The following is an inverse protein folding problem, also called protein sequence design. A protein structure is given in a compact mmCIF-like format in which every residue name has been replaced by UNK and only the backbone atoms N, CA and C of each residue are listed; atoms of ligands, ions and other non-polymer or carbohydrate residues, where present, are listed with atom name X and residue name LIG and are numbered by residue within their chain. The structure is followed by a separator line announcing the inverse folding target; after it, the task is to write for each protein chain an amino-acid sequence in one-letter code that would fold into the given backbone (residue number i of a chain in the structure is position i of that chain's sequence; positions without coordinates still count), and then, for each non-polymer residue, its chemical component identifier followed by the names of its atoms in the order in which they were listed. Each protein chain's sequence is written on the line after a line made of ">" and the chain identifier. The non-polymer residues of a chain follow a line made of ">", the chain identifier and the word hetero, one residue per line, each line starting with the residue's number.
data_IF_806751473071
#
_entry.id   IF_806751473071
#
_cell.length_a   1.000
_cell.length_b   1.000
_cell.length_c   1.000
_cell.angle_alpha   90.00
_cell.angle_beta   90.00
_cell.angle_gamma   90.00
#
_symmetry.space_group_name_H-M   'P 1'
#
loop_
_entity.id
_entity.type
_entity.pdbx_description
1 polymer ?
#
# COMPACT_ATOMS: atom_id res chain seq x y z
N UNK A 1 9.62 49.18 51.90
CA UNK A 1 8.59 48.80 50.48
C UNK A 1 10.24 47.43 50.20
N UNK A 2 9.27 46.65 49.75
CA UNK A 2 9.53 45.55 49.46
C UNK A 2 10.21 45.49 47.84
N UNK A 3 11.49 44.92 47.73
CA UNK A 3 12.18 44.19 46.23
C UNK A 3 11.41 43.07 46.04
N UNK A 4 10.73 43.35 44.87
CA UNK A 4 10.20 41.63 44.22
C UNK A 4 11.39 41.29 43.20
N UNK A 5 12.09 40.45 43.65
CA UNK A 5 12.84 39.51 43.71
C UNK A 5 11.78 38.25 41.85
N UNK A 6 12.04 38.52 40.81
CA UNK A 6 11.40 37.70 40.01
C UNK A 6 12.37 37.27 39.36
N UNK A 7 13.04 35.88 39.72
CA UNK A 7 13.56 34.88 38.93
C UNK A 7 13.26 34.29 38.05
N UNK A 8 13.04 34.90 36.97
CA UNK A 8 12.39 33.88 35.54
C UNK A 8 13.17 32.54 35.94
N UNK A 9 12.39 31.72 35.05
CA UNK A 9 13.42 30.23 35.56
C UNK A 9 13.81 30.50 33.53
N UNK A 10 14.47 29.59 33.39
CA UNK A 10 15.35 29.67 31.84
C UNK A 10 14.51 28.30 31.65
N UNK A 11 13.93 28.30 30.31
CA UNK A 11 13.56 26.65 29.63
C UNK A 11 14.70 25.87 29.44
N UNK A 12 15.93 25.63 30.22
CA UNK A 12 16.64 25.12 29.57
C UNK A 12 16.90 23.97 30.43
N UNK A 13 16.17 23.40 31.72
CA UNK A 13 16.26 22.61 32.50
C UNK A 13 15.12 21.19 31.95
N UNK A 14 14.88 21.04 31.29
CA UNK A 14 13.25 19.93 30.82
C UNK A 14 14.10 18.80 29.93
N UNK A 15 15.41 19.20 29.36
CA UNK A 15 15.82 17.85 28.30
C UNK A 15 16.72 16.77 28.78
N UNK A 16 16.52 16.49 30.36
CA UNK A 16 17.90 15.64 31.14
C UNK A 16 17.36 14.43 31.59
N UNK A 17 16.46 14.20 31.75
CA UNK A 17 15.75 12.87 32.18
C UNK A 17 14.86 12.00 31.53
N UNK A 18 14.99 11.66 30.41
CA UNK A 18 13.93 10.92 29.93
C UNK A 18 14.47 9.44 29.69
N UNK A 19 13.56 8.70 30.52
CA UNK A 19 13.60 7.05 31.13
C UNK A 19 13.68 6.18 29.88
N UNK A 20 14.42 5.66 30.16
CA UNK A 20 14.96 4.75 28.78
C UNK A 20 13.18 3.99 28.07
N UNK A 21 12.80 3.68 29.42
CA UNK A 21 11.57 3.12 29.15
C UNK A 21 10.31 4.19 28.23
N UNK A 22 10.22 5.37 28.63
CA UNK A 22 9.88 6.16 27.80
C UNK A 22 10.23 6.23 26.70
N UNK A 23 11.31 6.42 26.13
CA UNK A 23 11.60 6.40 25.11
C UNK A 23 11.23 5.73 24.13
N UNK A 24 11.66 4.08 24.48
CA UNK A 24 11.16 2.79 23.82
C UNK A 24 9.59 3.24 23.45
N UNK A 25 8.97 3.48 24.40
CA UNK A 25 7.50 3.83 24.22
C UNK A 25 6.78 4.47 22.92
N UNK A 26 7.81 5.78 23.08
CA UNK A 26 7.93 6.84 22.19
C UNK A 26 8.39 6.56 20.51
N UNK A 27 9.29 5.19 20.28
CA UNK A 27 9.92 4.78 19.32
C UNK A 27 8.66 3.75 18.89
N UNK A 28 8.04 3.15 19.75
CA UNK A 28 7.28 2.14 19.37
C UNK A 28 5.97 2.39 18.72
N UNK A 29 5.29 3.32 19.69
CA UNK A 29 4.25 4.44 18.88
C UNK A 29 4.36 5.12 17.50
N UNK A 30 5.38 5.44 17.34
CA UNK A 30 6.43 6.49 16.02
C UNK A 30 6.16 5.42 15.14
N UNK A 31 6.64 4.09 15.39
CA UNK A 31 6.70 3.14 14.50
C UNK A 31 5.26 2.60 13.79
N UNK A 32 4.34 2.38 14.80
CA UNK A 32 2.48 1.90 14.80
C UNK A 32 1.86 3.04 14.07
N UNK A 33 2.22 4.28 14.09
CA UNK A 33 1.82 5.39 13.56
C UNK A 33 1.97 4.92 12.08
N UNK A 34 3.22 5.02 11.72
CA UNK A 34 3.87 4.43 10.56
C UNK A 34 3.04 3.84 9.57
N UNK A 35 3.15 3.12 10.54
CA UNK A 35 1.95 1.09 9.50
C UNK A 35 1.07 1.58 9.56
N UNK A 36 0.02 2.36 10.50
CA UNK A 36 -1.24 2.42 10.12
C UNK A 36 -0.83 3.65 9.16
N UNK A 37 -0.52 4.43 8.94
CA UNK A 37 -0.73 5.62 7.63
C UNK A 37 0.00 4.61 6.23
N UNK A 38 0.83 3.76 6.56
CA UNK A 38 1.34 2.89 5.01
C UNK A 38 0.07 2.09 5.00
N UNK A 39 -0.85 1.39 6.04
CA UNK A 39 -1.85 0.50 5.40
C UNK A 39 -2.98 1.64 5.46
N UNK A 40 -3.12 2.01 5.82
CA UNK A 40 -4.10 4.03 5.09
C UNK A 40 -3.67 4.51 3.52
N UNK A 41 -2.57 4.59 3.46
CA UNK A 41 -2.19 5.18 1.77
C UNK A 41 -2.42 3.60 0.89
N UNK A 42 -2.16 2.53 1.18
CA UNK A 42 -2.12 1.45 0.63
C UNK A 42 -3.66 1.01 0.09
N UNK A 43 -4.62 1.60 1.46
CA UNK A 43 -6.15 0.85 0.99
C UNK A 43 -6.48 2.09 0.38
N UNK A 44 -6.53 3.41 0.55
CA UNK A 44 -6.27 4.57 -0.55
C UNK A 44 -6.08 3.80 -2.39
N UNK A 45 -5.26 3.19 -2.29
CA UNK A 45 -4.63 3.06 -3.67
C UNK A 45 -5.51 1.76 -4.20
N UNK A 46 -6.36 0.94 -3.61
CA UNK A 46 -7.20 -0.05 -3.58
C UNK A 46 -8.30 0.31 -4.49
N UNK A 47 -9.04 1.73 -4.03
CA UNK A 47 -9.85 2.51 -4.11
C UNK A 47 -9.62 3.53 -5.55
N UNK A 48 -8.47 3.92 -5.43
CA UNK A 48 -7.98 4.73 -6.47
C UNK A 48 -7.48 3.87 -7.87
N UNK A 49 -7.20 2.46 -7.56
CA UNK A 49 -7.22 1.45 -8.53
C UNK A 49 -8.79 1.29 -9.19
N UNK A 50 -9.94 0.74 -8.41
CA UNK A 50 -10.79 0.54 -8.59
C UNK A 50 -11.61 1.40 -9.71
N UNK A 51 -11.22 2.80 -8.71
CA UNK A 51 -11.93 4.30 -9.55
C UNK A 51 -11.41 4.16 -10.85
N UNK A 52 -10.04 3.72 -11.26
CA UNK A 52 -9.26 4.43 -12.64
C UNK A 52 -10.56 3.03 -13.45
N UNK A 53 -10.52 1.72 -13.20
CA UNK A 53 -11.14 0.54 -13.60
C UNK A 53 -12.64 1.37 -14.11
N UNK A 54 -13.39 1.66 -13.03
CA UNK A 54 -14.46 1.99 -13.12
C UNK A 54 -14.73 2.91 -14.59
N UNK A 55 -13.97 4.43 -14.09
CA UNK A 55 -14.08 5.70 -15.10
C UNK A 55 -13.32 5.32 -16.48
N UNK A 56 -12.61 4.71 -16.87
CA UNK A 56 -12.51 3.85 -18.08
C UNK A 56 -13.45 3.04 -18.82
N UNK A 57 -14.20 2.47 -17.98
CA UNK A 57 -15.00 2.01 -18.40
C UNK A 57 -16.12 2.69 -18.85
N UNK A 58 -16.52 3.67 -18.19
CA UNK A 58 -17.50 4.66 -18.03
C UNK A 58 -17.26 5.59 -19.14
N UNK A 59 -15.67 6.08 -19.33
CA UNK A 59 -15.28 6.72 -20.91
C UNK A 59 -15.69 6.17 -21.76
N UNK A 60 -15.94 4.85 -22.00
CA UNK A 60 -15.41 4.03 -22.76
C UNK A 60 -16.86 4.03 -23.69
N UNK A 61 -17.94 4.42 -22.69
CA UNK A 61 -19.98 4.50 -22.88
C UNK A 61 -20.66 3.60 -22.19
N UNK A 62 -20.45 2.92 -21.13
CA UNK A 62 -21.04 1.93 -20.55
C UNK A 62 -21.18 2.88 -18.98
N UNK A 63 -22.56 3.67 -19.18
CA UNK A 63 -23.38 4.14 -17.98
C UNK A 63 -23.41 3.79 -17.08
N UNK A 64 -23.67 2.50 -16.89
CA UNK A 64 -23.57 1.81 -15.84
C UNK A 64 -22.57 1.90 -14.42
N UNK A 65 -21.70 1.93 -14.55
CA UNK A 65 -20.39 2.21 -14.07
C UNK A 65 -20.50 3.63 -13.45
N UNK A 66 -21.25 4.25 -13.76
CA UNK A 66 -21.67 5.86 -12.57
C UNK A 66 -21.48 6.13 -11.74
N UNK A 67 -22.42 5.05 -11.13
CA UNK A 67 -23.09 4.95 -9.78
C UNK A 67 -21.29 4.42 -9.16
N UNK A 68 -21.24 3.69 -9.73
CA UNK A 68 -19.88 3.11 -8.98
C UNK A 68 -18.50 4.43 -8.95
N UNK A 69 -18.58 4.82 -9.63
CA UNK A 69 -17.70 6.01 -9.94
C UNK A 69 -18.01 6.97 -8.89
N UNK A 70 -19.02 7.42 -9.05
CA UNK A 70 -19.47 8.49 -7.57
C UNK A 70 -19.15 7.72 -6.19
N UNK A 71 -19.40 7.05 -5.72
CA UNK A 71 -19.63 5.79 -4.53
C UNK A 71 -18.23 6.16 -4.64
N UNK A 72 -17.32 5.12 -5.47
CA UNK A 72 -15.93 5.17 -5.14
C UNK A 72 -15.18 6.77 -4.90
N UNK A 73 -15.54 8.15 -5.39
CA UNK A 73 -14.94 9.20 -5.28
C UNK A 73 -15.21 9.65 -3.55
N UNK A 74 -16.30 9.22 -3.72
CA UNK A 74 -16.68 9.61 -1.74
C UNK A 74 -16.02 9.16 -0.95
N UNK A 75 -15.73 7.32 -0.86
CA UNK A 75 -15.26 6.37 -0.59
C UNK A 75 -13.53 7.27 0.03
N UNK A 76 -13.12 7.48 -1.29
CA UNK A 76 -11.76 8.01 -1.50
C UNK A 76 -11.59 9.18 -0.47
N UNK A 77 -12.52 10.35 -0.83
CA UNK A 77 -12.41 11.40 0.06
C UNK A 77 -12.57 11.25 1.00
N UNK A 78 -13.22 10.56 1.85
CA UNK A 78 -13.64 10.04 3.27
C UNK A 78 -12.23 9.37 3.74
N UNK A 79 -11.69 8.60 2.83
CA UNK A 79 -10.49 7.92 3.73
C UNK A 79 -9.07 9.10 2.99
N UNK A 80 -9.18 9.79 2.36
CA UNK A 80 -8.24 11.03 2.22
C UNK A 80 -8.23 11.89 3.91
N UNK A 81 -9.59 12.34 4.11
CA UNK A 81 -9.80 12.74 5.91
C UNK A 81 -9.12 12.60 6.90
N UNK A 82 -9.60 10.52 6.63
CA UNK A 82 -9.03 9.91 7.52
C UNK A 82 -7.44 9.73 7.87
N UNK A 83 -6.55 9.80 6.50
CA UNK A 83 -5.37 9.80 6.43
C UNK A 83 -4.88 11.17 6.85
N UNK A 84 -5.45 12.61 6.69
CA UNK A 84 -5.24 13.41 7.24
C UNK A 84 -5.62 13.71 8.97
N UNK A 85 -6.51 13.22 9.21
CA UNK A 85 -6.72 12.77 10.87
C UNK A 85 -5.46 11.55 11.50
N UNK A 86 -5.02 10.66 10.93
CA UNK A 86 -4.03 9.99 11.48
C UNK A 86 -2.25 10.75 11.71
N UNK A 87 -2.26 11.65 10.03
CA UNK A 87 -1.48 12.61 9.82
C UNK A 87 -1.11 13.22 11.24
N UNK A 88 -2.40 13.97 11.71
CA UNK A 88 -2.02 15.46 12.27
C UNK A 88 -2.34 14.95 13.48
N UNK A 89 -2.60 13.52 14.29
CA UNK A 89 -2.51 13.37 15.50
C UNK A 89 -1.33 12.81 16.12
N UNK A 90 -0.11 12.91 14.90
CA UNK A 90 1.41 11.91 15.43
C UNK A 90 2.53 12.60 14.90
N UNK A 91 2.57 13.47 15.42
CA UNK A 91 3.51 14.85 14.87
C UNK A 91 4.28 15.11 13.17
N UNK A 92 3.19 14.14 12.58
CA UNK A 92 3.13 14.63 11.38
C UNK A 92 4.44 13.49 10.36
N UNK A 93 4.24 12.34 10.92
CA UNK A 93 4.91 11.13 9.73
C UNK A 93 5.40 11.45 8.40
N UNK A 94 3.95 11.60 7.84
CA UNK A 94 3.83 11.74 6.28
C UNK A 94 4.57 13.82 5.94
N UNK A 95 5.65 14.19 5.62
CA UNK A 95 5.52 15.36 5.12
C UNK A 95 4.69 16.35 4.68
N UNK A 96 4.30 17.54 4.75
CA UNK A 96 3.22 18.27 4.33
C UNK A 96 3.33 18.37 2.98
N UNK A 97 4.18 18.32 1.85
CA UNK A 97 4.51 18.59 0.98
C UNK A 97 3.91 16.67 -0.33
N UNK A 98 4.20 15.88 0.83
CA UNK A 98 3.69 14.50 0.61
C UNK A 98 2.23 14.44 0.86
N UNK A 99 1.73 14.52 1.56
CA UNK A 99 -0.01 14.73 2.06
C UNK A 99 -0.48 15.57 0.51
N UNK A 100 -0.07 16.91 0.83
CA UNK A 100 -0.72 17.93 -0.42
C UNK A 100 -0.35 17.05 -1.42
N UNK A 101 0.96 16.94 -2.14
CA UNK A 101 1.09 15.96 -3.54
C UNK A 101 -0.27 14.92 -3.76
N UNK A 102 -0.35 13.79 -2.19
CA UNK A 102 -1.14 13.04 -2.54
C UNK A 102 -2.78 13.58 -2.46
N UNK A 103 -3.17 14.41 -2.07
CA UNK A 103 -4.30 15.31 -2.19
C UNK A 103 -5.27 15.41 -3.40
N UNK A 104 -3.77 16.95 -3.70
CA UNK A 104 -3.75 17.76 -5.18
C UNK A 104 -3.68 16.88 -6.15
N UNK A 105 -3.22 15.12 -6.33
CA UNK A 105 -3.34 14.07 -7.21
C UNK A 105 -4.44 13.74 -7.57
N UNK A 106 -5.38 13.50 -6.09
CA UNK A 106 -6.62 13.15 -6.29
C UNK A 106 -7.70 14.29 -6.75
N UNK A 107 -7.56 15.47 -6.01
CA UNK A 107 -8.61 16.52 -6.68
C UNK A 107 -8.59 16.62 -8.01
N UNK A 108 -7.68 16.72 -8.37
CA UNK A 108 -6.94 16.53 -9.75
C UNK A 108 -7.84 15.14 -10.62
N UNK A 109 -7.50 14.12 -10.20
CA UNK A 109 -8.37 13.15 -11.23
C UNK A 109 -10.15 13.62 -10.47
N UNK A 110 -10.81 13.54 -9.45
CA UNK A 110 -11.87 13.67 -9.75
C UNK A 110 -12.14 15.55 -10.43
N UNK A 111 -11.67 16.34 -10.63
CA UNK A 111 -11.76 17.67 -11.14
C UNK A 111 -12.20 17.44 -12.40
N UNK A 112 -13.50 17.15 -13.34
CA UNK A 112 -13.79 17.30 -14.43
C UNK A 112 -13.20 15.99 -15.48
N UNK A 113 -12.81 14.90 -14.65
CA UNK A 113 -12.62 13.93 -15.01
C UNK A 113 -14.04 12.83 -16.31
N UNK A 114 -14.86 13.80 -16.54
CA UNK A 114 -15.79 13.40 -17.52
C UNK A 114 -15.58 13.73 -18.84
N UNK A 115 -14.69 15.03 -19.05
CA UNK A 115 -14.20 15.62 -20.03
C UNK A 115 -12.65 15.44 -20.38
N UNK A 116 -12.03 14.57 -19.56
CA UNK A 116 -10.96 13.95 -19.86
C UNK A 116 -10.71 13.29 -20.78
N UNK A 117 -9.37 12.69 -21.55
CA UNK A 117 -9.75 11.65 -22.71
C UNK A 117 -9.04 10.45 -22.06
N UNK A 118 -9.56 8.98 -23.00
CA UNK A 118 -9.26 8.15 -21.79
C UNK A 118 -7.19 8.62 -21.17
N UNK A 119 -6.79 8.38 -22.06
CA UNK A 119 -5.60 8.72 -21.77
C UNK A 119 -4.90 9.45 -20.86
N UNK A 120 -5.63 10.54 -20.56
CA UNK A 120 -4.92 11.95 -19.85
C UNK A 120 -5.66 11.50 -17.86
N UNK A 121 -7.14 10.14 -18.34
CA UNK A 121 -8.00 10.41 -17.08
C UNK A 121 -6.63 8.67 -16.71
N UNK A 122 -6.47 7.48 -17.36
CA UNK A 122 -5.77 6.64 -17.12
C UNK A 122 -3.79 7.20 -16.56
N UNK A 123 -3.62 8.02 -16.62
CA UNK A 123 -2.26 8.63 -16.66
C UNK A 123 -2.42 9.62 -15.24
N UNK A 124 -3.09 9.98 -15.48
CA UNK A 124 -3.24 10.53 -14.07
C UNK A 124 -3.88 9.91 -12.44
N UNK A 125 -4.21 9.04 -12.83
CA UNK A 125 -4.14 7.76 -11.50
C UNK A 125 -2.96 7.16 -11.54
N UNK A 126 -2.16 6.91 -12.74
CA UNK A 126 -1.36 6.26 -12.78
C UNK A 126 -0.15 6.84 -12.06
N UNK A 127 -0.05 7.89 -11.77
CA UNK A 127 0.96 8.93 -11.58
C UNK A 127 0.66 9.32 -10.08
N UNK A 128 -0.68 8.97 -9.73
CA UNK A 128 -0.81 9.05 -8.01
C UNK A 128 -0.30 7.76 -7.78
N UNK A 129 -0.84 6.55 -8.04
CA UNK A 129 -0.56 5.10 -8.11
C UNK A 129 1.29 5.41 -7.60
N UNK A 130 1.86 5.59 -8.49
CA UNK A 130 3.31 5.38 -8.34
C UNK A 130 3.86 6.91 -7.46
N UNK A 131 2.55 7.51 -6.96
CA UNK A 131 3.46 8.62 -5.58
C UNK A 131 3.20 7.65 -4.49
N UNK A 132 1.93 7.01 -4.52
CA UNK A 132 1.87 5.81 -3.35
C UNK A 132 2.71 5.16 -3.16
N UNK A 133 2.96 4.22 -4.05
CA UNK A 133 4.16 3.04 -3.97
C UNK A 133 5.53 4.27 -3.15
N UNK A 134 5.84 5.14 -3.90
CA UNK A 134 7.24 5.43 -3.34
C UNK A 134 7.23 6.04 -1.82
N UNK A 135 5.50 6.70 -1.30
CA UNK A 135 5.90 7.21 0.14
C UNK A 135 5.51 5.31 0.82
N UNK A 136 4.98 4.54 0.52
CA UNK A 136 5.15 3.64 1.16
C UNK A 136 5.80 2.67 1.28
N UNK A 137 7.00 3.24 0.17
CA UNK A 137 8.50 2.41 0.65
C UNK A 137 9.66 3.12 1.76
N UNK A 138 8.86 4.59 1.49
CA UNK A 138 9.51 5.11 2.89
C UNK A 138 9.46 5.22 3.79
N UNK A 139 7.87 4.99 4.20
CA UNK A 139 7.39 4.56 5.57
C UNK A 139 7.55 3.06 5.69
N UNK A 140 8.05 2.79 5.15
CA UNK A 140 8.48 0.58 5.43
C UNK A 140 9.80 1.08 5.92
N UNK A 141 10.84 1.87 4.86
CA UNK A 141 12.11 1.96 5.91
C UNK A 141 12.46 2.30 7.23
N UNK A 142 11.08 3.31 7.85
CA UNK A 142 11.35 3.88 9.10
C UNK A 142 10.38 3.11 10.00
N UNK A 143 9.77 2.12 9.35
CA UNK A 143 8.75 1.53 10.63
C UNK A 143 10.10 0.38 10.72
N UNK A 144 10.79 0.18 10.10
CA UNK A 144 11.82 -0.89 10.06
C UNK A 144 13.49 -0.62 10.41
N UNK A 145 13.45 0.82 10.90
CA UNK A 145 14.92 1.65 10.76
C UNK A 145 15.08 1.12 12.48
N UNK A 146 16.37 0.22 13.35
CA UNK A 146 16.66 0.47 14.15
C UNK A 146 16.54 1.05 14.67
N UNK A 147 16.16 0.46 15.97
CA UNK A 147 15.87 1.51 17.41
C UNK A 147 17.16 2.50 17.70
N UNK A 148 16.75 3.86 17.87
CA UNK A 148 17.74 4.47 18.88
C UNK A 148 18.50 4.40 19.92
N UNK A 149 19.58 4.11 20.10
CA UNK A 149 20.28 3.85 21.66
C UNK A 149 21.19 2.42 21.50
N UNK A 150 20.08 1.86 20.26
CA UNK A 150 21.13 0.36 19.88
C UNK A 150 22.36 0.42 19.83
N UNK A 151 23.05 1.66 19.15
CA UNK A 151 24.59 1.88 18.63
C UNK A 151 25.38 1.18 19.72
N UNK A 152 25.36 1.16 20.58
CA UNK A 152 26.32 1.11 21.85
C UNK A 152 26.27 0.11 22.41
N UNK A 153 25.41 -0.99 21.85
CA UNK A 153 25.16 -2.37 22.33
C UNK A 153 24.74 -3.58 21.24
N UNK A 154 25.88 -3.81 20.80
CA UNK A 154 26.35 -4.59 19.71
C UNK A 154 25.55 -6.51 19.45
N UNK A 155 25.45 -6.60 20.63
CA UNK A 155 24.77 -7.86 20.93
C UNK A 155 23.48 -7.83 21.09
N UNK A 156 23.03 -6.72 22.06
CA UNK A 156 21.42 -6.57 21.91
C UNK A 156 20.68 -6.19 20.26
N UNK A 157 21.58 -5.37 19.72
CA UNK A 157 21.12 -4.58 18.01
C UNK A 157 21.47 -6.14 17.13
N UNK A 158 22.36 -6.89 17.51
CA UNK A 158 22.84 -8.31 16.36
C UNK A 158 21.02 -9.17 17.00
N UNK A 159 20.74 -9.20 17.66
CA UNK A 159 19.40 -10.02 18.40
C UNK A 159 18.29 -9.44 17.83
N UNK A 160 17.98 -8.27 18.01
CA UNK A 160 16.97 -7.42 17.49
C UNK A 160 16.93 -7.65 15.95
N UNK A 161 17.99 -7.52 15.07
CA UNK A 161 18.12 -7.55 13.58
C UNK A 161 17.61 -9.05 13.08
N UNK A 162 17.72 -9.59 13.57
CA UNK A 162 18.14 -11.24 13.45
C UNK A 162 17.15 -11.74 13.78
N UNK A 163 15.94 -11.31 15.03
CA UNK A 163 14.79 -11.57 15.12
C UNK A 163 14.07 -11.05 15.17
N UNK A 164 13.67 -9.67 14.72
CA UNK A 164 12.57 -8.93 14.14
C UNK A 164 12.95 -8.25 12.83
N UNK A 165 14.05 -7.40 12.82
CA UNK A 165 14.51 -6.59 11.85
C UNK A 165 14.75 -7.17 10.62
N UNK A 166 15.37 -8.37 10.63
CA UNK A 166 15.66 -8.63 8.90
C UNK A 166 14.19 -10.03 8.45
N UNK A 167 13.85 -10.40 9.23
CA UNK A 167 12.77 -11.17 8.73
C UNK A 167 11.48 -10.59 8.44
N UNK A 168 11.54 -9.07 9.27
CA UNK A 168 10.39 -7.73 8.82
C UNK A 168 10.25 -7.56 7.62
N UNK A 169 11.40 -7.18 7.24
CA UNK A 169 12.15 -6.39 6.09
C UNK A 169 11.93 -7.59 5.02
N UNK A 170 11.98 -8.82 4.85
CA UNK A 170 11.60 -10.05 3.48
C UNK A 170 10.22 -10.09 3.68
N UNK A 171 9.93 -10.01 4.49
CA UNK A 171 8.12 -10.23 4.66
C UNK A 171 7.54 -8.80 4.04
N UNK A 172 7.88 -7.41 4.61
CA UNK A 172 7.07 -6.11 4.19
C UNK A 172 7.30 -6.00 3.03
N UNK A 173 8.87 -6.10 2.31
CA UNK A 173 8.96 -6.22 0.85
C UNK A 173 8.71 -6.99 -0.05
N UNK A 174 8.15 -8.38 0.04
CA UNK A 174 7.80 -9.39 -0.34
C UNK A 174 6.44 -8.98 -0.37
N UNK A 175 5.38 -9.19 0.80
CA UNK A 175 4.17 -9.37 1.20
C UNK A 175 3.12 -8.24 1.24
N UNK A 176 4.20 -7.20 0.90
CA UNK A 176 3.27 -5.34 0.89
C UNK A 176 3.70 -5.09 -0.15
N UNK A 177 5.23 -4.75 -0.12
CA UNK A 177 5.51 -3.78 -1.83
C UNK A 177 5.68 -4.75 -2.89
N UNK A 178 6.21 -5.60 -3.17
CA UNK A 178 6.11 -6.39 -4.35
C UNK A 178 5.31 -6.78 -4.64
N UNK A 179 4.30 -6.89 -3.78
CA UNK A 179 2.68 -7.83 -3.82
C UNK A 179 1.62 -6.53 -4.71
N UNK A 180 1.72 -5.30 -4.24
CA UNK A 180 1.43 -4.40 -4.36
C UNK A 180 1.61 -3.66 -5.69
N UNK A 181 2.48 -3.64 -5.77
CA UNK A 181 3.27 -3.69 -7.25
C UNK A 181 2.75 -4.48 -8.24
N UNK A 182 3.22 -5.76 -7.97
CA UNK A 182 2.31 -6.98 -9.17
C UNK A 182 0.99 -6.90 -9.00
N UNK A 183 0.47 -6.31 -8.11
CA UNK A 183 -1.35 -6.02 -7.87
C UNK A 183 -1.47 -4.79 -9.01
N UNK A 184 -0.80 -3.94 -9.10
CA UNK A 184 -1.10 -2.77 -10.05
C UNK A 184 -1.27 -2.92 -11.33
N UNK A 185 -0.06 -3.89 -12.06
CA UNK A 185 0.13 -4.44 -13.67
C UNK A 185 -1.17 -4.99 -13.31
N UNK A 186 -1.84 -5.94 -12.71
CA UNK A 186 -3.32 -6.22 -13.14
C UNK A 186 -4.64 -5.06 -12.70
N UNK A 187 -4.29 -3.76 -12.20
CA UNK A 187 -5.16 -3.53 -12.19
C UNK A 187 -5.02 -2.73 -12.89
N UNK A 188 -4.11 -2.14 -13.97
CA UNK A 188 -3.59 -1.83 -15.31
C UNK A 188 -4.64 -2.26 -16.43
N UNK A 189 -3.90 -3.86 -16.67
CA UNK A 189 -5.11 -4.78 -17.06
C UNK A 189 -6.22 -4.55 -16.69
N UNK A 190 -7.05 -5.05 -16.01
CA UNK A 190 -8.61 -4.77 -15.72
C UNK A 190 -8.99 -3.67 -16.28
N UNK A 191 -8.32 -2.36 -15.94
CA UNK A 191 -8.71 -1.08 -16.36
C UNK A 191 -9.33 -1.41 -18.21
N UNK A 192 -7.92 -1.00 -18.59
CA UNK A 192 -7.80 -1.45 -20.19
C UNK A 192 -8.47 -2.33 -20.90
N UNK A 193 -8.66 -3.71 -20.04
CA UNK A 193 -9.53 -4.77 -20.33
C UNK A 193 -11.10 -4.39 -20.63
N UNK A 194 -11.44 -3.44 -19.28
CA UNK A 194 -12.83 -3.49 -19.14
C UNK A 194 -13.11 -2.63 -20.38
N UNK A 195 -12.29 -1.40 -20.53
CA UNK A 195 -12.99 -0.45 -21.53
C UNK A 195 -12.82 -1.14 -22.77
N UNK A 196 -12.06 -2.05 -23.56
CA UNK A 196 -11.73 -2.39 -24.71
C UNK A 196 -13.31 -3.42 -24.58
N UNK A 197 -14.07 -4.33 -24.09
CA UNK A 197 -14.55 -4.58 -23.66
C UNK A 197 -15.85 -4.20 -23.81
N UNK A 198 -15.97 -2.59 -23.20
CA UNK A 198 -17.30 -1.74 -23.56
C UNK A 198 -17.08 -1.20 -24.69
N UNK A 199 -16.30 -0.69 -25.73
CA UNK A 199 -16.06 -0.53 -26.62
C UNK A 199 -16.36 -0.99 -27.70
N UNK A 200 -16.52 -2.85 -27.60
CA UNK A 200 -16.48 -3.89 -28.13
C UNK A 200 -15.40 -4.35 -28.97
N UNK A 201 -14.06 -3.73 -29.23
CA UNK A 201 -12.85 -4.02 -29.65
C UNK A 201 -11.73 -3.83 -29.24
N UNK A 202 -10.37 -4.45 -29.63
CA UNK A 202 -9.17 -4.03 -29.19
C UNK A 202 -8.58 -3.38 -30.15
N UNK A 203 -8.61 -2.17 -30.02
CA UNK A 203 -7.33 -1.11 -30.52
C UNK A 203 -6.19 -1.43 -30.62
N UNK A 204 -5.17 -1.56 -31.63
CA UNK A 204 -3.77 -2.29 -31.46
C UNK A 204 -3.06 -1.39 -30.40
N UNK A 205 -2.82 -0.25 -30.04
CA UNK A 205 -2.58 0.27 -29.39
C UNK A 205 -1.97 0.38 -28.26
N UNK A 206 -3.59 0.27 -27.22
CA UNK A 206 -4.31 -0.44 -26.18
C UNK A 206 -3.96 -2.45 -25.82
N UNK A 207 -3.89 -3.01 -27.41
CA UNK A 207 -3.74 -4.54 -26.84
C UNK A 207 -2.19 -4.37 -27.03
N UNK A 208 -1.29 -3.69 -27.66
CA UNK A 208 -0.33 -3.93 -27.45
C UNK A 208 0.52 -3.14 -25.86
N UNK A 209 -0.09 -2.35 -25.22
CA UNK A 209 -0.20 -1.65 -23.99
C UNK A 209 -0.11 -2.75 -23.08
N UNK A 210 -1.82 -3.02 -22.77
CA UNK A 210 -2.19 -4.30 -22.22
C UNK A 210 -1.14 -6.25 -22.72
N UNK A 211 -0.82 -6.24 -23.83
CA UNK A 211 0.13 -7.15 -23.62
C UNK A 211 1.38 -6.95 -23.08
N UNK A 212 1.76 -5.95 -22.95
CA UNK A 212 3.26 -5.67 -22.51
C UNK A 212 3.20 -5.47 -20.91
N UNK A 213 2.20 -5.66 -20.16
CA UNK A 213 1.81 -5.27 -18.73
C UNK A 213 1.58 -6.92 -18.15
N UNK A 214 0.84 -7.08 -19.55
CA UNK A 214 1.01 -9.30 -18.82
C UNK A 214 2.21 -9.90 -18.72
N UNK A 215 2.99 -9.33 -19.53
CA UNK A 215 4.19 -9.99 -19.98
C UNK A 215 5.26 -9.50 -18.58
N UNK A 216 5.45 -8.14 -17.64
CA UNK A 216 5.47 -7.69 -17.00
C UNK A 216 4.99 -8.34 -15.47
N UNK A 217 3.91 -8.44 -15.50
CA UNK A 217 3.43 -9.29 -14.74
C UNK A 217 3.79 -10.89 -14.41
N UNK A 218 3.39 -11.15 -15.20
CA UNK A 218 4.42 -13.00 -15.18
C UNK A 218 5.34 -12.91 -14.85
N UNK A 219 6.37 -11.71 -15.37
CA UNK A 219 7.88 -11.92 -15.00
C UNK A 219 7.91 -11.40 -13.48
N UNK A 220 7.46 -10.57 -13.07
CA UNK A 220 7.17 -10.04 -11.78
C UNK A 220 6.87 -10.85 -10.63
N UNK A 221 5.57 -11.92 -11.24
CA UNK A 221 4.94 -12.90 -10.17
C UNK A 221 6.20 -14.00 -10.14
N UNK A 222 6.78 -14.63 -11.06
CA UNK A 222 7.84 -15.70 -11.03
C UNK A 222 8.64 -15.33 -9.93
N UNK A 223 8.85 -13.69 -9.91
CA UNK A 223 10.16 -13.20 -8.99
C UNK A 223 9.50 -13.48 -7.60
N UNK A 224 8.16 -12.68 -7.71
CA UNK A 224 7.52 -12.90 -5.79
C UNK A 224 7.02 -14.49 -5.31
N UNK A 225 6.83 -15.57 -6.62
CA UNK A 225 6.81 -16.84 -6.22
C UNK A 225 8.15 -17.08 -5.64
N UNK A 226 9.18 -16.48 -5.52
CA UNK A 226 10.49 -17.14 -5.35
C UNK A 226 10.44 -16.51 -4.22
N UNK A 227 10.53 -15.02 -4.08
CA UNK A 227 10.74 -14.28 -2.58
C UNK A 227 9.76 -14.62 -1.81
N UNK A 228 8.65 -15.19 -1.90
CA UNK A 228 7.75 -15.95 -0.61
C UNK A 228 8.30 -17.30 -0.14
N UNK A 229 9.28 -17.66 -0.65
CA UNK A 229 9.73 -18.76 -0.03
C UNK A 229 11.01 -18.59 0.56
N UNK A 230 11.40 -17.21 0.68
CA UNK A 230 12.60 -16.61 2.09
C UNK A 230 11.75 -15.72 3.06
N UNK A 231 10.53 -16.00 2.85
CA UNK A 231 9.58 -15.15 4.03
C UNK A 231 10.06 -16.52 5.08
N UNK A 232 9.88 -16.13 6.19
CA UNK A 232 10.09 -16.67 7.57
C UNK A 232 8.87 -17.62 7.67
N UNK A 233 9.27 -19.08 8.05
CA UNK A 233 8.45 -19.93 8.02
C UNK A 233 7.01 -19.42 9.20
N UNK A 234 7.56 -18.79 9.87
CA UNK A 234 6.99 -18.48 11.56
C UNK A 234 5.86 -17.43 11.66
N UNK A 235 5.82 -16.79 9.62
CA UNK A 235 5.15 -15.97 9.61
C UNK A 235 3.96 -16.49 8.93
N UNK A 236 4.35 -17.43 8.09
CA UNK A 236 3.44 -18.39 7.54
C UNK A 236 1.58 -18.84 7.95
N UNK A 237 1.87 -19.14 9.45
CA UNK A 237 0.33 -19.91 9.89
C UNK A 237 -0.21 -18.88 9.81
N UNK A 238 0.09 -17.36 10.10
CA UNK A 238 -0.28 -16.04 10.71
C UNK A 238 -0.83 -15.27 9.06
N UNK A 239 0.05 -15.84 8.05
CA UNK A 239 -0.90 -15.28 7.12
C UNK A 239 -1.46 -16.41 6.02
N UNK A 240 -2.73 -16.42 6.09
CA UNK A 240 -3.61 -18.03 5.64
C UNK A 240 -3.96 -17.60 4.01
N UNK A 241 -3.70 -16.19 3.26
CA UNK A 241 -4.20 -15.82 2.31
C UNK A 241 -2.97 -16.63 1.54
N UNK A 242 -1.84 -16.65 1.98
CA UNK A 242 -0.81 -17.65 1.05
C UNK A 242 -1.28 -18.68 0.68
N UNK A 243 -1.95 -19.85 1.42
CA UNK A 243 -2.78 -20.86 0.99
C UNK A 243 -3.19 -20.91 0.06
N UNK A 244 -4.31 -19.65 0.16
CA UNK A 244 -5.14 -19.41 -1.03
C UNK A 244 -4.52 -19.09 -2.43
N UNK A 245 -3.56 -18.61 -2.70
CA UNK A 245 -2.91 -17.82 -3.83
C UNK A 245 -2.94 -18.79 -4.98
N UNK A 246 -3.11 -20.27 -4.89
CA UNK A 246 -2.63 -21.91 -5.88
C UNK A 246 -3.80 -21.45 -6.62
N UNK A 247 -5.27 -21.23 -5.66
CA UNK A 247 -6.53 -21.28 -6.37
C UNK A 247 -6.70 -19.93 -7.18
N UNK A 248 -6.35 -18.97 -6.43
CA UNK A 248 -5.87 -17.48 -7.17
C UNK A 248 -5.45 -17.64 -8.07
N UNK A 249 -4.55 -18.19 -8.45
CA UNK A 249 -3.42 -18.18 -9.89
C UNK A 249 -4.33 -18.70 -10.83
N UNK A 250 -5.15 -19.84 -10.61
CA UNK A 250 -6.57 -20.38 -11.60
C UNK A 250 -6.99 -19.47 -12.26
N UNK A 251 -7.91 -18.65 -11.48
CA UNK A 251 -8.81 -17.43 -11.36
C UNK A 251 -8.03 -16.39 -12.20
N UNK A 252 -6.90 -16.27 -12.18
CA UNK A 252 -5.96 -15.26 -12.99
C UNK A 252 -5.49 -16.05 -14.11
N UNK A 253 -5.00 -17.39 -14.04
CA UNK A 253 -4.55 -17.48 -15.71
C UNK A 253 -5.94 -17.67 -16.55
N UNK A 254 -7.02 -17.98 -16.04
CA UNK A 254 -8.23 -18.21 -17.11
C UNK A 254 -8.92 -16.61 -17.11
N UNK A 255 -8.95 -15.62 -16.38
CA UNK A 255 -8.70 -14.17 -16.65
C UNK A 255 -7.44 -13.49 -17.68
N UNK A 256 -7.04 -14.43 -17.53
CA UNK A 256 -5.29 -13.68 -18.50
C UNK A 256 -5.59 -14.57 -19.68
N UNK A 257 -6.32 -15.61 -19.74
CA UNK A 257 -6.45 -16.13 -21.00
C UNK A 257 -7.55 -15.86 -21.78
N UNK A 258 -8.50 -15.74 -20.77
CA UNK A 258 -10.09 -14.83 -21.51
C UNK A 258 -9.58 -13.88 -22.23
N UNK A 259 -9.00 -12.50 -21.55
CA UNK A 259 -8.65 -11.55 -22.47
C UNK A 259 -7.56 -11.90 -23.59
N UNK A 260 -6.31 -12.81 -23.21
CA UNK A 260 -5.18 -12.86 -24.50
C UNK A 260 -6.01 -13.48 -25.64
N UNK A 261 -7.36 -14.06 -25.67
CA UNK A 261 -8.00 -14.64 -26.88
C UNK A 261 -9.25 -13.53 -27.44
N UNK A 262 -9.58 -12.54 -26.44
CA UNK A 262 -10.25 -11.35 -27.05
C UNK A 262 -9.60 -10.74 -27.83
N UNK A 263 -8.65 -10.08 -27.54
CA UNK A 263 -7.21 -9.37 -28.15
C UNK A 263 -6.72 -9.81 -29.25
N UNK A 264 -6.88 -11.00 -29.30
CA UNK A 264 -6.31 -11.40 -30.25
C UNK A 264 -6.70 -12.32 -32.03
N UNK A 265 -8.45 -12.38 -31.15
CA UNK A 265 -9.43 -12.63 -31.95
C UNK A 265 -9.60 -11.07 -33.09
N UNK A 266 -9.92 -11.68 -34.38
CA UNK A 266 -9.99 -10.25 -35.47
C UNK A 266 -11.61 -9.94 -34.93
N UNK A 267 -12.08 -10.14 -34.16
CA UNK A 267 -13.74 -9.97 -33.79
C UNK A 267 -14.20 -9.28 -32.88
N UNK A 268 -15.34 -8.91 -32.96
CA UNK A 268 -15.36 -7.87 -31.71
C UNK A 268 -15.54 -8.59 -30.52
N UNK A 269 -14.85 -8.02 -29.38
CA UNK A 269 -14.90 -8.24 -27.72
C UNK A 269 -16.34 -8.65 -27.36
N UNK A 270 -16.44 -9.84 -26.83
CA UNK A 270 -17.81 -10.51 -26.32
C UNK A 270 -17.61 -10.45 -25.42
N UNK A 271 -16.99 -10.47 -24.50
CA UNK A 271 -17.22 -10.81 -23.09
C UNK A 271 -17.29 -9.70 -22.26
N UNK A 272 -18.97 -9.34 -21.59
CA UNK A 272 -19.48 -8.20 -20.82
C UNK A 272 -18.25 -7.50 -19.88
N UNK A 273 -18.21 -6.20 -20.35
CA UNK A 273 -17.27 -5.31 -19.27
C UNK A 273 -17.25 -5.47 -17.69
N UNK A 274 -18.54 -5.39 -17.58
CA UNK A 274 -18.45 -5.79 -16.18
C UNK A 274 -17.98 -7.27 -15.42
N UNK A 275 -18.32 -7.82 -15.97
CA UNK A 275 -17.94 -9.29 -15.97
C UNK A 275 -16.04 -9.65 -16.02
N UNK A 276 -15.80 -9.18 -16.79
CA UNK A 276 -14.25 -8.31 -16.41
C UNK A 276 -13.55 -7.66 -15.36
N UNK A 277 -14.65 -6.71 -15.14
CA UNK A 277 -14.07 -5.78 -14.25
C UNK A 277 -14.16 -6.52 -12.92
N UNK A 278 -15.37 -7.20 -12.57
CA UNK A 278 -15.65 -7.79 -11.37
C UNK A 278 -14.07 -9.15 -11.22
N UNK A 279 -14.25 -9.73 -12.56
CA UNK A 279 -12.87 -11.00 -12.26
C UNK A 279 -11.76 -10.21 -11.77
N UNK A 280 -11.55 -9.36 -12.39
CA UNK A 280 -10.13 -8.16 -12.23
C UNK A 280 -9.98 -8.01 -10.29
N UNK A 281 -11.39 -7.45 -9.73
CA UNK A 281 -11.48 -7.04 -8.86
C UNK A 281 -11.70 -8.23 -7.77
N UNK A 282 -12.25 -9.21 -7.82
CA UNK A 282 -11.66 -9.81 -7.08
C UNK A 282 -10.31 -11.11 -7.26
N UNK A 283 -9.58 -11.12 -8.57
CA UNK A 283 -8.31 -11.40 -8.43
C UNK A 283 -7.63 -10.27 -7.26
N UNK A 284 -7.51 -9.17 -7.51
CA UNK A 284 -6.84 -8.24 -6.89
C UNK A 284 -6.88 -8.19 -5.45
N UNK A 285 -8.72 -8.63 -5.04
CA UNK A 285 -9.08 -8.48 -3.59
C UNK A 285 -8.37 -9.23 -2.80
N UNK A 286 -8.52 -10.82 -3.62
CA UNK A 286 -7.81 -11.84 -2.97
C UNK A 286 -6.31 -12.33 -2.43
N UNK A 287 -5.06 -10.99 -3.90
CA UNK A 287 -4.08 -11.09 -3.33
C UNK A 287 -3.89 -9.55 -2.15
N UNK A 288 -4.76 -8.72 -2.10
CA UNK A 288 -4.84 -7.71 -1.08
C UNK A 288 -4.48 -8.24 0.07
N UNK A 289 -5.75 -9.11 0.55
CA UNK A 289 -6.25 -9.82 1.41
C UNK A 289 -4.81 -10.37 2.10
N UNK A 290 -3.82 -10.65 1.31
CA UNK A 290 -2.27 -11.44 1.82
C UNK A 290 -1.79 -10.12 2.62
N UNK A 291 -2.06 -8.82 1.54
CA UNK A 291 -1.05 -8.04 2.22
C UNK A 291 -1.65 -7.26 3.20
N UNK A 292 -2.79 -7.60 3.85
CA UNK A 292 -3.74 -6.58 4.89
C UNK A 292 -3.08 -7.80 6.21
N UNK A 293 -2.97 -9.24 5.83
CA UNK A 293 -2.59 -10.19 7.26
C UNK A 293 -0.98 -9.66 7.38
N UNK A 294 -0.35 -9.78 6.15
CA UNK A 294 1.13 -9.46 6.26
C UNK A 294 1.59 -7.91 7.18
N UNK A 295 0.43 -6.94 7.27
CA UNK A 295 0.60 -5.82 7.53
C UNK A 295 0.47 -6.14 8.88
N UNK A 296 -0.61 -6.87 9.52
CA UNK A 296 -0.99 -7.36 10.93
C UNK A 296 0.00 -8.12 11.64
N UNK A 297 0.65 -8.87 10.93
CA UNK A 297 1.95 -9.68 11.45
C UNK A 297 3.06 -8.64 11.68
N UNK A 298 3.13 -8.22 11.06
CA UNK A 298 4.13 -6.80 11.40
C UNK A 298 3.73 -5.87 12.66
N UNK A 299 2.42 -5.28 12.75
CA UNK A 299 2.10 -4.63 13.91
C UNK A 299 2.28 -5.60 15.10
N UNK A 300 2.16 -7.13 15.60
CA UNK A 300 2.29 -7.56 16.23
C UNK A 300 4.09 -8.18 17.07
N UNK A 301 4.69 -7.92 15.51
CA UNK A 301 5.77 -8.41 16.08
C UNK A 301 6.78 -7.09 15.95
N UNK A 302 6.14 -5.47 16.09
CA UNK A 302 6.11 -4.54 16.40
C UNK A 302 6.15 -4.29 17.92
N UNK A 303 5.48 -4.75 18.87
CA UNK A 303 5.33 -5.17 19.65
C UNK A 303 5.72 -6.12 20.25
N UNK A 304 6.00 -7.40 19.92
CA UNK A 304 7.10 -7.93 20.46
C UNK A 304 8.31 -7.60 20.66
N UNK A 305 8.83 -6.77 19.71
CA UNK A 305 10.27 -6.44 19.88
C UNK A 305 10.15 -5.47 20.73
N UNK A 306 9.46 -4.49 20.94
CA UNK A 306 9.53 -3.62 22.13
C UNK A 306 8.90 -4.43 23.45
N UNK A 307 8.34 -5.47 23.68
CA UNK A 307 8.68 -6.07 24.90
C UNK A 307 9.74 -6.19 25.30
N UNK A 308 10.69 -7.49 24.40
CA UNK A 308 11.77 -7.69 24.70
C UNK A 308 12.98 -6.70 25.07
N UNK A 309 12.60 -5.31 24.45
CA UNK A 309 13.54 -4.51 24.65
C UNK A 309 13.27 -4.33 26.27
N UNK A 310 11.84 -3.98 26.95
CA UNK A 310 11.46 -3.51 28.04
C UNK A 310 11.93 -4.44 29.54
N UNK A 311 11.92 -5.54 29.05
CA UNK A 311 12.44 -6.69 29.46
C UNK A 311 13.67 -6.61 30.01
N UNK A 312 14.55 -6.60 28.95
CA UNK A 312 15.52 -6.13 28.86
C UNK A 312 16.24 -5.07 30.05
N UNK A 313 15.72 -4.14 29.70
CA UNK A 313 15.91 -2.63 30.69
C UNK A 313 15.83 -2.70 32.08
N UNK A 314 14.32 -3.72 32.25
CA UNK A 314 14.67 -4.00 34.32
C UNK A 314 15.32 -5.09 33.97
N UNK A 315 15.80 -6.16 33.34
CA UNK A 315 17.40 -6.43 33.86
C UNK A 315 18.71 -6.42 34.11
N UNK A 316 18.88 -5.09 33.54
CA UNK A 316 20.25 -4.42 33.77
C UNK A 316 19.79 -3.66 35.13
N UNK A 317 18.99 -2.64 35.13
CA UNK A 317 18.58 -2.08 35.98
C UNK A 317 18.26 -2.95 37.94
N UNK A 318 18.63 -3.70 37.63
CA UNK A 318 18.85 -5.18 38.93
C UNK A 318 19.88 -5.43 39.57
#
# INVERSE_FOLDING_TARGET
>A
MVQLNTTAASPQNQAANSSPALELFKQHNQRVVRLDLLVTILYLARFIQRHRGATLALLGGDESFRHQVHALQHQTSAQFEYLQCINGCADQPLADNDFEQLNLGWVTIIKDWENDDLQQSFEFHSHLLELIIRLSRTLSEEILATPAGLEDNDALRSRVDNSFTYPLHNLTQTCVLDLYELVEYLARIRGLGTHMAVVGEADKEMGSRVAFWLQEFRYRKERFDQNIQLVSSQYLPCIPGLKSLPNLNMKLNYFISLLGHEMTSERSFKVPSHKLFLMGTEIIDGHLAVMDQANAVVRDQLYAMNQMLLERLSAEGG
#
